data_IF_915394729518
#
_entry.id   IF_915394729518
#
_cell.length_a   1.000
_cell.length_b   1.000
_cell.length_c   1.000
_cell.angle_alpha   90.00
_cell.angle_beta   90.00
_cell.angle_gamma   90.00
#
_symmetry.space_group_name_H-M   'P 1'
#
loop_
_entity.id
_entity.type
_entity.pdbx_description
1 polymer ?
#
# COMPACT_ATOMS: atom_id res chain seq x y z
N UNK A 1 -22.51 -20.81 4.25
CA UNK A 1 -21.21 -20.09 4.11
C UNK A 1 -21.06 -19.32 5.25
N UNK A 2 -19.73 -19.63 5.68
CA UNK A 2 -19.15 -19.20 6.93
C UNK A 2 -19.42 -18.02 6.66
N UNK A 3 -19.86 -16.88 7.23
CA UNK A 3 -19.75 -15.36 7.18
C UNK A 3 -18.42 -15.01 7.53
N UNK A 4 -17.56 -14.24 6.94
CA UNK A 4 -16.32 -13.52 7.48
C UNK A 4 -15.97 -12.94 8.02
N UNK A 5 -15.25 -13.39 9.21
CA UNK A 5 -15.62 -12.66 10.64
C UNK A 5 -14.47 -11.54 10.54
N UNK A 6 -14.53 -10.46 11.19
CA UNK A 6 -14.46 -8.91 10.99
C UNK A 6 -12.92 -9.38 11.81
N UNK A 7 -11.84 -8.66 12.01
CA UNK A 7 -10.88 -9.13 12.63
C UNK A 7 -9.98 -7.44 12.68
N UNK A 8 -9.21 -7.80 13.80
CA UNK A 8 -8.37 -6.59 14.10
C UNK A 8 -6.75 -6.31 13.52
N UNK A 9 -6.61 -5.37 12.97
CA UNK A 9 -5.44 -5.01 12.31
C UNK A 9 -4.27 -4.26 12.90
N UNK A 10 -3.21 -4.16 12.87
CA UNK A 10 -2.22 -3.66 13.74
C UNK A 10 -1.40 -2.17 12.74
N UNK A 11 -1.69 -1.05 13.01
CA UNK A 11 -1.33 0.08 11.91
C UNK A 11 0.01 0.76 12.21
N UNK A 12 0.89 0.77 11.82
CA UNK A 12 2.20 1.31 11.93
C UNK A 12 1.87 2.45 11.11
N UNK A 13 2.43 3.91 12.34
CA UNK A 13 2.49 5.24 10.93
C UNK A 13 3.26 6.31 11.45
N UNK A 14 4.16 5.56 12.65
CA UNK A 14 5.65 6.16 12.04
C UNK A 14 6.71 5.42 12.31
N UNK A 15 6.32 4.98 12.00
CA UNK A 15 7.23 3.32 11.27
C UNK A 15 7.79 3.16 10.20
N UNK A 16 9.17 2.30 9.94
CA UNK A 16 9.52 2.49 8.93
C UNK A 16 9.46 0.52 8.34
N UNK A 17 9.78 0.35 7.20
CA UNK A 17 10.05 -0.88 6.36
C UNK A 17 11.93 -1.08 6.57
N UNK A 18 11.87 -2.35 7.39
CA UNK A 18 13.29 -2.84 7.16
C UNK A 18 13.06 -3.91 6.57
N UNK A 19 14.31 -4.55 5.67
CA UNK A 19 14.03 -5.92 4.69
C UNK A 19 15.57 -6.78 6.03
N UNK A 20 15.34 -7.43 6.39
CA UNK A 20 15.96 -8.84 6.72
C UNK A 20 16.33 -9.91 6.22
N UNK A 21 17.92 -10.71 6.03
CA UNK A 21 17.64 -11.70 5.58
C UNK A 21 17.15 -12.67 5.91
N UNK A 22 16.69 -12.80 7.07
CA UNK A 22 16.17 -14.14 7.21
C UNK A 22 14.37 -14.68 6.73
N UNK A 23 13.97 -13.06 7.93
CA UNK A 23 12.26 -13.02 8.18
C UNK A 23 12.02 -12.28 6.78
N UNK A 24 12.35 -11.51 6.32
CA UNK A 24 12.18 -10.49 4.79
C UNK A 24 11.98 -9.24 5.23
N UNK A 25 10.62 -8.48 4.98
CA UNK A 25 10.25 -7.84 5.34
C UNK A 25 9.67 -7.03 7.04
N UNK A 26 9.99 -6.29 7.66
CA UNK A 26 9.50 -5.92 9.08
C UNK A 26 9.52 -4.84 9.40
N UNK A 27 8.10 -4.38 9.89
CA UNK A 27 7.32 -2.75 10.43
C UNK A 27 8.38 -2.67 12.07
N UNK A 28 8.72 -1.29 12.05
CA UNK A 28 9.13 -0.91 13.18
C UNK A 28 8.56 -0.07 13.50
N UNK A 29 7.53 0.17 14.36
CA UNK A 29 6.73 1.43 15.08
C UNK A 29 7.14 0.80 16.30
N UNK A 30 7.34 1.91 17.88
CA UNK A 30 7.12 1.33 19.17
C UNK A 30 5.51 1.85 19.74
N UNK A 31 4.87 2.29 18.79
CA UNK A 31 3.38 2.60 19.37
C UNK A 31 2.30 2.75 18.04
N UNK A 32 2.12 1.32 17.28
CA UNK A 32 1.76 0.79 16.58
C UNK A 32 -0.24 1.12 16.80
N UNK A 33 -1.62 1.22 16.66
CA UNK A 33 -2.69 1.22 16.47
C UNK A 33 -3.24 0.34 16.12
N UNK A 34 -4.47 -0.19 17.04
CA UNK A 34 -5.32 -1.28 16.58
C UNK A 34 -6.53 -0.71 15.91
N UNK A 35 -6.93 -1.40 14.87
CA UNK A 35 -7.82 -1.20 13.75
C UNK A 35 -9.08 -1.80 13.74
N UNK A 36 -10.19 -1.91 13.87
CA UNK A 36 -11.10 -2.92 13.62
C UNK A 36 -11.97 -3.07 11.94
N UNK A 37 -11.47 -4.18 11.12
CA UNK A 37 -11.57 -4.17 10.24
C UNK A 37 -12.76 -5.50 9.76
N UNK A 38 -13.85 -4.78 8.81
CA UNK A 38 -15.29 -5.52 8.63
C UNK A 38 -15.12 -6.04 6.55
N UNK A 39 -15.39 -7.08 6.51
CA UNK A 39 -15.48 -7.89 5.51
C UNK A 39 -15.97 -6.90 4.04
N UNK A 40 -17.29 -5.98 4.98
CA UNK A 40 -17.90 -4.95 4.30
C UNK A 40 -17.29 -3.50 4.09
N UNK A 41 -15.66 -3.08 5.05
CA UNK A 41 -15.30 -1.81 4.99
C UNK A 41 -14.86 -1.84 3.73
N UNK A 42 -15.55 -0.66 3.10
CA UNK A 42 -14.64 0.31 1.86
C UNK A 42 -13.23 0.82 2.60
N UNK A 43 -12.36 0.44 1.25
CA UNK A 43 -11.28 1.39 1.35
C UNK A 43 -10.87 2.69 1.87
N UNK A 44 -11.79 3.71 1.35
CA UNK A 44 -11.78 4.88 1.98
C UNK A 44 -12.07 4.72 3.27
N UNK A 45 -13.21 4.30 3.70
CA UNK A 45 -13.81 3.93 5.01
C UNK A 45 -12.52 3.61 6.03
N UNK A 46 -11.78 2.75 5.47
CA UNK A 46 -10.55 2.12 6.98
C UNK A 46 -9.43 3.14 6.77
N UNK A 47 -9.34 3.62 5.70
CA UNK A 47 -8.50 4.96 5.54
C UNK A 47 -8.65 6.17 6.59
N UNK A 48 -10.27 6.48 6.92
CA UNK A 48 -10.48 7.02 7.20
C UNK A 48 -10.44 6.96 8.21
N UNK A 49 -10.64 5.52 9.39
CA UNK A 49 -10.85 5.22 10.27
C UNK A 49 -9.04 5.28 10.97
N UNK A 50 -8.37 4.82 10.04
CA UNK A 50 -6.78 5.02 10.31
C UNK A 50 -6.78 6.62 11.02
N UNK A 51 -6.93 7.69 10.42
CA UNK A 51 -6.68 9.04 10.64
C UNK A 51 -7.37 9.15 11.74
N UNK A 52 -8.71 9.03 11.75
CA UNK A 52 -9.53 9.66 13.30
C UNK A 52 -8.98 8.77 14.54
N UNK A 53 -8.60 7.49 14.24
CA UNK A 53 -8.14 6.77 15.53
C UNK A 53 -6.98 7.73 16.15
N UNK A 54 -6.12 7.97 15.14
CA UNK A 54 -4.67 9.05 15.21
C UNK A 54 -4.54 10.40 15.61
N UNK A 55 -6.28 11.39 15.64
CA UNK A 55 -6.65 11.85 15.89
C UNK A 55 -6.04 13.08 15.01
N UNK A 56 -6.00 12.87 13.58
CA UNK A 56 -5.37 13.78 12.28
C UNK A 56 -6.18 14.19 11.37
N UNK A 57 -7.21 14.11 11.78
CA UNK A 57 -8.58 14.51 10.92
C UNK A 57 -8.02 16.03 10.28
N UNK A 58 -8.56 16.06 8.46
CA UNK A 58 -8.00 17.75 8.34
C UNK A 58 -6.69 17.96 8.22
N UNK A 59 -5.83 17.27 8.96
CA UNK A 59 -3.83 17.60 9.33
C UNK A 59 -3.23 16.51 8.11
N UNK A 60 -3.56 14.88 8.25
CA UNK A 60 -3.07 14.41 7.45
C UNK A 60 -3.86 13.42 6.73
N UNK A 61 -3.28 13.22 5.44
CA UNK A 61 -3.97 11.90 5.10
C UNK A 61 -3.00 10.61 4.42
N UNK A 62 -3.60 9.62 4.34
CA UNK A 62 -3.09 7.87 4.09
C UNK A 62 -2.42 8.85 2.45
N UNK A 63 -1.07 8.67 2.05
CA UNK A 63 -0.73 8.43 0.97
C UNK A 63 -0.54 6.99 0.30
N UNK A 64 -0.02 5.89 1.32
CA UNK A 64 0.38 4.53 1.36
C UNK A 64 0.24 3.69 1.90
N UNK A 65 -0.42 2.58 2.00
CA UNK A 65 -0.71 1.46 2.99
C UNK A 65 -0.20 0.49 2.38
N UNK A 66 1.04 -0.17 3.68
CA UNK A 66 1.57 -1.36 3.12
C UNK A 66 1.29 -2.54 3.88
N UNK A 67 0.86 -3.43 3.48
CA UNK A 67 0.25 -4.88 4.52
C UNK A 67 1.96 -5.58 4.27
N UNK A 68 1.62 -6.15 5.26
CA UNK A 68 3.37 -7.16 5.81
C UNK A 68 2.94 -8.59 5.33
N UNK A 69 2.40 -8.91 4.01
CA UNK A 69 2.09 -10.36 4.05
C UNK A 69 2.85 -12.00 4.14
N UNK A 70 2.41 -12.87 4.26
CA UNK A 70 3.30 -13.90 4.64
C UNK A 70 3.84 -14.41 3.11
N UNK A 71 4.58 -14.91 2.79
CA UNK A 71 5.17 -15.47 1.39
C UNK A 71 5.30 -16.52 1.56
N UNK A 72 5.96 -17.47 3.03
CA UNK A 72 6.16 -18.77 3.20
C UNK A 72 6.69 -18.84 4.51
N UNK A 73 6.43 -19.96 4.77
CA UNK A 73 6.46 -20.40 6.38
C UNK A 73 7.22 -22.18 6.40
N UNK A 74 8.72 -21.65 6.61
CA UNK A 74 9.55 -23.13 6.26
C UNK A 74 10.08 -23.74 7.72
N UNK A 75 10.58 -24.50 7.98
CA UNK A 75 10.34 -25.00 9.24
C UNK A 75 10.88 -24.16 10.89
N UNK A 76 11.91 -23.57 10.54
CA UNK A 76 12.26 -22.50 11.14
C UNK A 76 12.55 -21.14 11.38
N UNK A 77 11.46 -20.91 9.74
CA UNK A 77 11.52 -19.54 9.30
C UNK A 77 10.44 -18.94 8.69
N UNK A 78 9.90 -17.71 9.14
CA UNK A 78 8.45 -17.30 8.39
C UNK A 78 8.96 -16.10 7.35
N UNK A 79 8.98 -16.16 6.42
CA UNK A 79 9.25 -14.84 5.43
C UNK A 79 7.84 -14.53 4.82
N UNK A 80 8.01 -12.90 5.32
CA UNK A 80 7.65 -11.62 4.84
C UNK A 80 7.87 -10.68 3.82
N UNK A 81 6.77 -10.64 3.07
CA UNK A 81 6.99 -9.19 2.14
C UNK A 81 6.21 -7.89 2.39
N UNK A 82 6.19 -7.14 1.68
CA UNK A 82 4.50 -6.44 1.73
C UNK A 82 4.14 -5.86 0.48
N UNK A 83 2.95 -5.69 0.18
CA UNK A 83 2.15 -5.44 -0.64
C UNK A 83 1.39 -3.74 -0.22
N UNK A 84 1.08 -3.32 -1.61
CA UNK A 84 0.61 -2.23 -1.65
C UNK A 84 -1.30 -2.11 -1.09
N UNK A 85 -1.91 -1.55 -0.53
CA UNK A 85 -3.50 -1.45 -0.44
C UNK A 85 -3.95 -0.38 -1.06
N UNK A 86 -4.68 -0.43 -2.07
CA UNK A 86 -4.95 1.31 -2.85
C UNK A 86 -6.35 1.49 -3.06
N UNK A 87 -6.90 -0.57 -2.94
CA UNK A 87 -8.64 -0.35 -3.52
C UNK A 87 -9.37 -1.25 -2.24
N UNK A 88 -10.76 -1.55 -2.66
CA UNK A 88 -11.81 -2.43 -1.90
C UNK A 88 -11.08 -3.67 -2.43
N UNK A 89 -10.42 -4.30 -3.64
CA UNK A 89 -10.13 -5.39 -4.01
C UNK A 89 -9.15 -5.78 -3.55
N UNK A 90 -7.85 -4.49 -3.02
CA UNK A 90 -6.78 -5.25 -2.68
C UNK A 90 -6.76 -5.15 -0.71
N UNK A 91 -8.22 -4.34 0.00
CA UNK A 91 -8.56 -4.88 1.03
C UNK A 91 -9.30 -6.92 1.32
N UNK A 92 -10.06 -6.92 0.48
CA UNK A 92 -9.98 -7.89 0.14
C UNK A 92 -8.61 -9.02 0.39
N UNK A 93 -7.59 -8.97 -0.42
CA UNK A 93 -6.60 -10.02 0.04
C UNK A 93 -5.86 -9.90 1.65
N UNK A 94 -6.12 -8.89 2.35
CA UNK A 94 -6.08 -8.61 3.82
C UNK A 94 -6.83 -9.97 4.56
N UNK A 95 -8.50 -10.14 4.12
CA UNK A 95 -9.05 -10.85 4.85
C UNK A 95 -8.32 -12.51 3.87
N UNK A 96 -8.66 -12.66 2.59
CA UNK A 96 -8.22 -14.03 2.15
C UNK A 96 -6.63 -14.10 2.50
N UNK A 97 -5.50 -13.42 2.92
CA UNK A 97 -4.51 -14.06 3.46
C UNK A 97 -4.69 -14.64 5.10
N UNK A 98 -5.91 -13.89 5.72
CA UNK A 98 -6.29 -14.07 7.68
C UNK A 98 -7.09 -15.58 7.52
N UNK A 99 -7.34 -16.08 6.72
CA UNK A 99 -8.33 -16.45 6.59
C UNK A 99 -7.43 -18.04 6.05
N UNK A 100 -6.01 -17.96 5.35
CA UNK A 100 -5.21 -19.15 4.66
C UNK A 100 -4.38 -19.17 5.79
N UNK A 101 -3.73 -18.46 6.51
CA UNK A 101 -2.84 -17.80 7.52
C UNK A 101 -2.95 -17.82 8.61
N UNK A 102 -3.75 -18.93 9.66
CA UNK A 102 -4.04 -18.42 11.04
C UNK A 102 -2.66 -18.73 11.55
N UNK A 103 -1.56 -19.09 11.25
CA UNK A 103 -0.40 -18.73 11.99
C UNK A 103 0.12 -17.31 12.11
N UNK A 104 0.03 -16.43 11.60
CA UNK A 104 -0.38 -15.19 11.69
C UNK A 104 -1.09 -14.27 13.04
N UNK A 105 -0.41 -14.13 14.27
CA UNK A 105 -1.69 -13.92 15.20
C UNK A 105 -2.09 -12.49 14.55
N UNK A 106 -1.57 -11.46 14.37
CA UNK A 106 -2.41 -10.05 14.11
C UNK A 106 -2.12 -9.48 12.53
N UNK A 107 -2.61 -9.01 11.56
CA UNK A 107 -1.97 -8.68 10.38
C UNK A 107 -1.53 -7.66 10.52
N UNK A 108 -0.59 -7.10 10.08
CA UNK A 108 -0.13 -5.86 10.10
C UNK A 108 0.35 -4.83 8.50
N UNK A 109 0.01 -3.09 9.55
CA UNK A 109 0.25 -2.34 7.87
C UNK A 109 0.83 -1.20 8.40
N UNK A 110 1.49 -0.83 7.30
CA UNK A 110 2.31 0.61 7.91
C UNK A 110 1.62 1.57 6.63
N UNK A 111 1.38 2.67 7.80
CA UNK A 111 0.47 3.78 6.52
C UNK A 111 1.77 4.82 6.70
N UNK A 112 1.59 5.64 5.47
CA UNK A 112 2.68 6.94 5.17
C UNK A 112 1.60 7.58 4.66
N UNK A 113 2.03 8.84 5.91
CA UNK A 113 1.23 9.37 5.88
C UNK A 113 2.01 11.09 5.35
N UNK A 114 1.12 12.12 4.83
CA UNK A 114 1.47 12.92 4.39
C UNK A 114 0.46 14.17 4.60
N UNK A 115 0.83 15.56 4.54
CA UNK A 115 0.34 16.70 5.06
C UNK A 115 -0.49 17.16 4.09
N UNK A 116 -1.92 17.61 4.80
CA UNK A 116 -3.33 18.09 3.97
C UNK A 116 -2.49 19.41 3.68
N UNK A 117 -2.20 19.74 2.42
CA UNK A 117 -1.65 20.98 1.78
C UNK A 117 -2.67 21.84 1.83
N UNK A 118 -2.82 22.67 3.15
CA UNK A 118 -3.72 23.56 3.16
C UNK A 118 -3.23 24.66 2.11
N UNK A 119 -3.27 24.97 1.03
CA UNK A 119 -3.39 26.39 -0.07
C UNK A 119 -4.02 27.61 1.54
N UNK A 120 -3.04 27.63 2.49
CA UNK A 120 -3.32 28.77 2.88
C UNK A 120 -3.56 30.06 2.12
N UNK A 121 -4.64 30.35 1.65
CA UNK A 121 -4.66 31.34 1.05
C UNK A 121 -3.91 32.68 1.13
N UNK A 122 -3.03 33.03 -0.24
CA UNK A 122 -2.00 34.26 0.04
C UNK A 122 -2.89 35.06 -0.17
N UNK A 123 -3.88 35.77 1.04
CA UNK A 123 -4.81 36.88 1.00
C UNK A 123 -4.04 38.18 0.39
N UNK A 124 -4.28 38.07 -0.96
CA UNK A 124 -4.06 39.82 -1.61
C UNK A 124 -4.81 40.35 -1.43
N UNK A 125 -5.40 40.65 0.24
CA UNK A 125 -5.77 42.02 0.16
C UNK A 125 -5.18 43.31 -0.20
N UNK A 126 -5.93 43.59 -1.27
CA UNK A 126 -4.85 45.12 -1.62
C UNK A 126 -6.11 45.67 -1.82
N UNK A 127 -6.80 46.35 -0.17
CA UNK A 127 -7.42 47.28 -0.44
C UNK A 127 -6.56 48.56 -0.07
N UNK A 128 -6.34 49.28 -1.54
CA UNK A 128 -6.34 50.78 -1.40
C UNK A 128 -6.75 51.23 -3.17
N UNK A 129 -7.67 51.75 -3.06
CA UNK A 129 -7.75 53.35 -3.59
C UNK A 129 -7.43 52.97 -4.75
N UNK A 130 -9.02 53.44 -5.88
CA UNK A 130 -8.65 53.87 -7.10
C UNK A 130 -7.91 55.29 -7.00
N UNK A 131 -7.09 55.58 -6.88
CA UNK A 131 -7.07 56.86 -7.83
C UNK A 131 -5.66 56.97 -9.23
N UNK A 132 -6.77 56.93 -10.19
CA UNK A 132 -5.77 57.97 -11.67
C UNK A 132 -4.50 58.48 -11.74
N UNK A 133 -4.03 58.04 -12.96
CA UNK A 133 -3.20 58.66 -13.95
C UNK A 133 -1.82 58.29 -13.77
N UNK A 134 -1.44 58.19 -15.19
CA UNK A 134 0.34 58.53 -15.48
C UNK A 134 1.32 57.23 -15.11
N UNK A 135 0.99 56.37 -16.33
CA UNK A 135 2.43 56.28 -17.33
C UNK A 135 3.68 55.65 -16.61
N UNK A 136 4.07 54.96 -16.73
CA UNK A 136 5.52 54.26 -16.70
C UNK A 136 6.04 52.99 -17.74
N UNK A 137 6.54 53.56 -19.20
CA UNK A 137 7.15 52.13 -19.79
C UNK A 137 7.93 51.77 -19.26
N UNK A 138 8.60 50.27 -18.84
CA UNK A 138 9.80 49.84 -18.29
C UNK A 138 9.33 48.47 -19.44
N UNK A 139 10.68 49.15 -20.35
CA UNK A 139 10.76 47.74 -21.52
C UNK A 139 10.64 46.38 -21.17
N UNK A 140 10.72 45.45 -22.14
CA UNK A 140 10.82 43.80 -21.57
C UNK A 140 12.02 43.99 -22.58
N UNK A 141 13.93 43.35 -21.82
CA UNK A 141 15.05 42.79 -22.41
C UNK A 141 15.02 41.45 -22.02
N UNK A 142 14.89 40.56 -23.28
CA UNK A 142 15.38 39.27 -22.73
C UNK A 142 15.03 38.32 -23.88
N UNK A 143 15.23 38.71 -24.97
CA UNK A 143 15.38 37.40 -26.31
C UNK A 143 15.93 35.94 -25.61
N UNK A 144 15.63 35.55 -25.64
CA UNK A 144 16.28 33.99 -25.75
C UNK A 144 15.71 33.02 -27.09
N UNK A 145 17.11 32.93 -27.90
CA UNK A 145 16.97 32.35 -29.22
C UNK A 145 17.83 30.90 -29.03
N UNK A 146 17.51 30.19 -30.13
CA UNK A 146 18.35 28.99 -29.89
C UNK A 146 18.11 27.02 -29.09
N UNK A 147 18.09 26.44 -29.78
CA UNK A 147 17.87 25.97 -31.19
C UNK A 147 17.29 24.18 -30.39
N UNK A 148 16.63 23.14 -31.05
CA UNK A 148 16.08 21.95 -30.33
C UNK A 148 17.74 21.35 -30.80
N UNK A 149 18.22 20.48 -29.77
CA UNK A 149 19.55 19.21 -30.19
C UNK A 149 18.88 17.58 -29.64
N UNK A 150 19.39 17.07 -30.94
CA UNK A 150 18.84 15.51 -31.33
C UNK A 150 18.64 14.80 -30.60
N UNK A 151 17.94 13.74 -30.81
CA UNK A 151 17.62 12.37 -30.25
C UNK A 151 18.99 11.36 -30.09
N UNK A 152 18.68 10.42 -29.09
CA UNK A 152 19.41 9.71 -29.29
C UNK A 152 18.23 8.34 -29.21
N UNK A 153 18.74 7.74 -30.48
CA UNK A 153 18.03 6.07 -30.86
C UNK A 153 18.51 5.09 -30.23
N UNK A 154 17.65 4.74 -29.09
CA UNK A 154 17.59 3.48 -28.16
C UNK A 154 16.63 2.31 -28.50
N UNK A 155 17.20 1.57 -29.09
CA UNK A 155 16.65 -0.13 -29.60
C UNK A 155 15.97 -0.71 -28.21
N UNK A 156 14.61 -0.88 -28.73
CA UNK A 156 13.85 -1.64 -28.11
C UNK A 156 14.43 -3.29 -27.75
N UNK A 157 15.03 -3.31 -26.63
CA UNK A 157 15.68 -4.84 -26.25
C UNK A 157 14.42 -5.45 -26.15
N UNK A 158 14.18 -6.44 -26.62
CA UNK A 158 13.10 -7.63 -26.76
C UNK A 158 13.19 -8.37 -25.43
N UNK A 159 11.89 -7.74 -24.35
CA UNK A 159 11.60 -8.39 -23.39
C UNK A 159 11.52 -9.51 -23.53
N UNK A 160 11.76 -10.44 -22.80
CA UNK A 160 11.77 -11.83 -22.56
C UNK A 160 9.97 -12.42 -21.60
N UNK A 161 9.46 -13.04 -23.02
CA UNK A 161 8.32 -13.30 -22.54
C UNK A 161 8.44 -14.61 -22.25
N UNK A 162 8.28 -14.80 -20.46
CA UNK A 162 7.88 -16.65 -19.48
C UNK A 162 6.74 -16.63 -20.38
N UNK A 163 6.27 -17.75 -20.73
CA UNK A 163 5.15 -18.15 -21.00
C UNK A 163 5.29 -19.08 -19.74
N UNK A 164 4.22 -19.18 -19.15
CA UNK A 164 3.32 -20.37 -17.88
C UNK A 164 2.43 -21.84 -18.54
N UNK A 165 3.69 -22.38 -18.62
CA UNK A 165 2.39 -23.62 -18.98
C UNK A 165 1.86 -24.36 -17.87
N UNK A 166 0.58 -23.87 -17.91
CA UNK A 166 -0.76 -24.64 -17.45
C UNK A 166 -1.04 -25.82 -17.83
N UNK A 167 0.12 -27.30 -17.80
CA UNK A 167 -0.56 -28.19 -17.62
C UNK A 167 -0.60 -28.86 -16.04
N UNK A 168 -1.97 -28.72 -16.07
CA UNK A 168 -2.66 -28.90 -15.10
C UNK A 168 -3.11 -30.54 -15.11
N UNK A 169 -2.06 -31.24 -14.99
CA UNK A 169 -1.95 -33.18 -15.06
C UNK A 169 -2.76 -33.19 -13.45
N UNK A 170 -3.80 -33.23 -13.70
CA UNK A 170 -5.33 -33.59 -13.07
C UNK A 170 -5.04 -35.06 -12.97
N UNK A 171 -4.68 -35.98 -11.52
CA UNK A 171 -4.86 -37.54 -11.63
C UNK A 171 -3.89 -38.13 -10.69
N UNK A 172 -3.74 -37.74 -9.43
CA UNK A 172 -3.72 -39.19 -8.56
C UNK A 172 -4.73 -39.52 -8.01
N UNK A 173 -4.62 -40.66 -8.68
CA UNK A 173 -6.09 -41.87 -7.37
C UNK A 173 -5.42 -41.41 -5.64
N UNK A 174 -6.55 -42.01 -5.63
CA UNK A 174 -6.52 -42.06 -3.91
C UNK A 174 -6.62 -43.65 -4.04
N UNK A 175 -5.31 -44.05 -3.74
CA UNK A 175 -5.28 -45.45 -3.09
C UNK A 175 -5.41 -46.02 -1.64
N UNK A 176 -7.00 -46.25 -1.29
CA UNK A 176 -7.19 -46.08 -0.10
C UNK A 176 -6.51 -48.02 0.52
N UNK A 177 -6.11 -47.48 1.65
CA UNK A 177 -4.97 -48.61 2.30
C UNK A 177 -5.87 -48.86 3.42
N UNK A 178 -7.04 -49.95 3.37
CA UNK A 178 -7.71 -50.55 4.41
C UNK A 178 -6.72 -51.37 5.15
N UNK A 179 -6.19 -51.07 6.44
CA UNK A 179 -5.26 -51.59 7.44
C UNK A 179 -6.27 -51.92 8.69
N UNK A 180 -6.66 -52.89 8.48
CA UNK A 180 -7.28 -53.52 9.95
C UNK A 180 -6.17 -53.86 10.87
N UNK A 181 -6.51 -53.66 11.99
CA UNK A 181 -5.66 -54.13 12.66
C UNK A 181 -5.50 -55.77 13.27
N UNK A 182 -5.18 -56.39 13.12
CA UNK A 182 -5.16 -57.87 14.07
C UNK A 182 -4.51 -57.89 15.17
N UNK A 183 -5.05 -57.42 16.47
CA UNK A 183 -5.21 -58.16 17.78
C UNK A 183 -4.52 -59.63 17.67
N UNK A 184 -3.50 -60.14 18.23
CA UNK A 184 -3.29 -61.31 19.30
C UNK A 184 -1.83 -61.18 18.85
#
# INVERSE_FOLDING_TARGET
MASEKSFVVLVHYRGSIKRKTRSGVKFTDKNPVSIFVRPTTRFDDFVNSIIQKLGLQGVKRVQKLFYRILISVLRDDVKYDYFIIGSDEDLQVLFYCRRQFFEVKTPELLAKLVDVVSSSGGSNQNTHTIDTVAGSSSRPVGVFSSVPVNAPLDEPIASPSFAVDLNYSGGREVGIMDRVPTSL
#
